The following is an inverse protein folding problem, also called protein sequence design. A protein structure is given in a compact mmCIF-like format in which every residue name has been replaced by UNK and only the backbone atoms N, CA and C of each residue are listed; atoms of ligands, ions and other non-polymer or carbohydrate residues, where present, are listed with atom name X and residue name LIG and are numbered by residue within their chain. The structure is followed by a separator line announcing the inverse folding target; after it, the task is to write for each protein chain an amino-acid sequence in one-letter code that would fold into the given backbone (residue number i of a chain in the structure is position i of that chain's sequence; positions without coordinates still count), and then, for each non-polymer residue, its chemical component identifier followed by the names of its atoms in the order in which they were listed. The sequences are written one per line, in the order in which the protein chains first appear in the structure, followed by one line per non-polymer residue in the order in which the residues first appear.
data_IF_962659001124
#
_entry.id   IF_962659001124
#
_cell.length_a   1.000
_cell.length_b   1.000
_cell.length_c   1.000
_cell.angle_alpha   90.00
_cell.angle_beta   90.00
_cell.angle_gamma   90.00
#
_symmetry.space_group_name_H-M   'P 1'
#
loop_
_entity.id
_entity.type
_entity.pdbx_description
1 polymer ?
#
# COMPACT_ATOMS: atom_id res chain seq x y z
N UNK A 1 0.70 -42.80 -15.78
CA UNK A 1 1.38 -41.52 -17.12
C UNK A 1 1.45 -40.11 -16.00
N UNK A 2 2.89 -39.69 -15.66
CA UNK A 2 2.88 -38.81 -14.88
C UNK A 2 2.72 -36.78 -15.67
N UNK A 3 2.53 -36.56 -14.27
CA UNK A 3 1.89 -35.23 -15.22
C UNK A 3 3.51 -34.52 -15.19
N UNK A 4 3.77 -33.73 -16.45
CA UNK A 4 5.12 -33.05 -16.10
C UNK A 4 4.27 -31.86 -15.00
N UNK A 5 5.05 -31.85 -14.22
CA UNK A 5 5.32 -31.10 -12.93
C UNK A 5 5.86 -29.38 -13.85
N UNK A 6 5.26 -28.64 -14.43
CA UNK A 6 5.55 -27.08 -14.60
C UNK A 6 6.86 -26.68 -13.84
N UNK A 7 7.90 -26.64 -13.95
CA UNK A 7 8.94 -26.13 -12.77
C UNK A 7 9.07 -24.42 -13.07
N UNK A 8 8.58 -23.82 -12.08
CA UNK A 8 8.41 -22.30 -12.27
C UNK A 8 9.90 -21.84 -12.49
N UNK A 9 10.33 -21.77 -13.43
CA UNK A 9 11.73 -21.19 -13.69
C UNK A 9 11.35 -19.51 -13.80
N UNK A 10 11.38 -18.79 -13.13
CA UNK A 10 11.25 -17.36 -13.08
C UNK A 10 12.22 -16.94 -14.42
N UNK A 11 13.60 -16.73 -14.17
CA UNK A 11 14.00 -16.27 -15.19
C UNK A 11 15.56 -17.32 -15.31
N UNK A 12 16.21 -17.70 -16.89
CA UNK A 12 17.18 -18.10 -17.35
C UNK A 12 18.04 -17.64 -17.97
N UNK A 13 19.28 -17.42 -17.75
CA UNK A 13 20.54 -16.44 -18.45
C UNK A 13 21.41 -18.25 -19.14
N UNK A 14 21.77 -17.77 -20.75
CA UNK A 14 22.31 -18.58 -21.13
C UNK A 14 23.58 -17.65 -20.98
N UNK A 15 25.39 -17.99 -20.78
CA UNK A 15 26.14 -17.83 -21.08
C UNK A 15 27.27 -19.13 -21.25
N UNK A 16 27.95 -18.38 -22.67
CA UNK A 16 28.96 -19.63 -23.20
C UNK A 16 30.27 -19.32 -22.28
N UNK A 17 30.81 -20.35 -21.99
CA UNK A 17 32.13 -19.78 -21.05
C UNK A 17 33.24 -20.04 -22.80
N UNK A 18 33.80 -20.09 -22.55
CA UNK A 18 35.38 -19.69 -23.50
C UNK A 18 35.92 -21.63 -24.19
N UNK A 19 34.80 -21.90 -23.98
CA UNK A 19 35.23 -23.56 -24.70
C UNK A 19 33.86 -23.13 -25.93
N UNK A 20 33.97 -23.95 -26.92
CA UNK A 20 32.76 -23.77 -27.88
C UNK A 20 31.87 -24.58 -27.58
N UNK A 21 32.37 -25.93 -27.15
CA UNK A 21 30.96 -27.10 -26.99
C UNK A 21 30.10 -27.31 -25.52
N UNK A 22 30.54 -26.35 -24.63
CA UNK A 22 29.55 -26.13 -23.51
C UNK A 22 29.08 -24.99 -23.23
N UNK A 23 28.01 -25.20 -22.32
CA UNK A 23 26.93 -24.12 -22.69
C UNK A 23 26.68 -24.12 -21.03
N UNK A 24 26.94 -22.50 -20.26
CA UNK A 24 26.38 -23.06 -19.08
C UNK A 24 24.83 -21.49 -18.99
N UNK A 25 24.44 -22.31 -17.59
CA UNK A 25 22.86 -21.51 -17.48
C UNK A 25 22.61 -21.12 -16.16
N UNK A 26 22.44 -19.81 -16.15
CA UNK A 26 22.10 -19.82 -14.85
C UNK A 26 20.75 -19.28 -14.81
N UNK A 27 20.14 -20.31 -13.91
CA UNK A 27 18.45 -20.56 -13.29
C UNK A 27 18.08 -19.42 -12.02
N UNK A 28 16.87 -18.43 -12.13
CA UNK A 28 16.21 -18.07 -11.43
C UNK A 28 15.01 -19.25 -11.01
N UNK A 29 14.84 -19.66 -9.73
CA UNK A 29 13.71 -20.16 -9.39
C UNK A 29 13.14 -19.43 -8.13
N UNK A 30 11.87 -19.20 -8.34
CA UNK A 30 10.88 -18.73 -7.49
C UNK A 30 10.72 -18.95 -5.90
N UNK A 31 11.15 -20.47 -5.91
CA UNK A 31 10.77 -21.33 -4.24
C UNK A 31 12.50 -21.96 -4.19
N UNK A 32 13.10 -21.94 -3.18
CA UNK A 32 14.04 -22.85 -2.87
C UNK A 32 13.60 -24.31 -3.17
N UNK A 33 12.55 -24.63 -2.76
CA UNK A 33 12.17 -26.05 -3.16
C UNK A 33 12.41 -26.68 -4.26
N UNK A 34 11.86 -25.53 -5.22
CA UNK A 34 11.57 -26.57 -6.97
C UNK A 34 13.58 -25.85 -7.59
N UNK A 35 14.06 -25.16 -6.74
CA UNK A 35 15.30 -25.45 -7.04
C UNK A 35 15.90 -26.64 -6.54
N UNK A 36 15.90 -27.27 -5.53
CA UNK A 36 16.20 -28.35 -4.64
C UNK A 36 15.56 -29.19 -5.67
N UNK A 37 15.01 -29.65 -6.16
CA UNK A 37 13.96 -30.23 -6.74
C UNK A 37 14.78 -30.76 -8.44
N UNK A 38 14.79 -29.36 -9.01
CA UNK A 38 15.31 -29.69 -9.99
C UNK A 38 16.91 -29.86 -9.86
N UNK A 39 17.72 -29.52 -9.00
CA UNK A 39 18.98 -30.44 -8.56
C UNK A 39 19.43 -31.66 -8.54
N UNK A 40 18.09 -32.05 -7.54
CA UNK A 40 18.31 -33.63 -7.49
C UNK A 40 17.66 -34.19 -8.84
N UNK A 41 17.06 -33.90 -9.50
CA UNK A 41 16.47 -34.42 -10.45
C UNK A 41 17.30 -34.35 -11.93
N UNK A 42 17.83 -33.21 -12.40
CA UNK A 42 19.08 -33.03 -13.33
C UNK A 42 20.57 -33.21 -12.93
N UNK A 43 20.87 -32.74 -11.98
CA UNK A 43 23.03 -33.47 -11.50
C UNK A 43 22.79 -34.82 -11.82
N UNK A 44 24.05 -34.98 -12.74
CA UNK A 44 24.76 -35.73 -12.98
C UNK A 44 23.83 -36.68 -13.98
N UNK A 45 22.34 -36.08 -14.77
CA UNK A 45 21.96 -37.11 -16.18
C UNK A 45 22.31 -36.47 -17.10
N UNK A 46 22.47 -37.09 -18.01
CA UNK A 46 22.89 -36.59 -19.75
C UNK A 46 21.77 -36.16 -19.85
N UNK A 47 22.34 -34.64 -20.84
CA UNK A 47 21.50 -34.08 -21.07
C UNK A 47 21.21 -34.15 -22.65
N UNK A 48 21.36 -35.03 -23.44
CA UNK A 48 21.31 -35.67 -24.56
C UNK A 48 21.37 -36.99 -24.91
N UNK A 49 20.70 -38.33 -25.10
CA UNK A 49 20.87 -39.37 -25.51
C UNK A 49 21.73 -39.85 -26.63
N UNK A 50 22.39 -38.71 -27.28
CA UNK A 50 23.14 -38.71 -28.65
C UNK A 50 24.89 -38.54 -27.80
N UNK A 51 24.71 -37.83 -26.55
CA UNK A 51 26.75 -36.93 -26.38
C UNK A 51 26.92 -37.77 -24.85
N UNK A 52 27.63 -37.81 -24.58
CA UNK A 52 28.17 -38.71 -23.26
C UNK A 52 28.11 -37.74 -22.19
N UNK A 53 28.17 -36.41 -22.14
CA UNK A 53 27.98 -35.44 -21.08
C UNK A 53 27.31 -35.41 -20.26
N UNK A 54 27.68 -34.76 -19.18
CA UNK A 54 26.42 -35.20 -18.28
C UNK A 54 26.20 -33.35 -17.69
N UNK A 55 25.16 -33.29 -17.59
CA UNK A 55 24.32 -31.80 -16.57
C UNK A 55 25.31 -31.65 -15.19
N UNK A 56 25.51 -30.66 -15.03
CA UNK A 56 26.28 -30.86 -13.77
C UNK A 56 25.72 -29.27 -12.78
N UNK A 57 24.73 -29.38 -11.93
CA UNK A 57 24.35 -28.30 -11.52
C UNK A 57 24.43 -27.65 -10.09
N UNK A 58 24.80 -26.55 -9.73
CA UNK A 58 26.22 -25.86 -8.76
C UNK A 58 24.88 -25.05 -8.28
N UNK A 59 24.50 -25.19 -7.04
CA UNK A 59 24.11 -23.88 -5.77
C UNK A 59 25.51 -22.62 -6.28
N UNK A 60 24.59 -21.75 -6.78
CA UNK A 60 25.43 -20.07 -6.91
C UNK A 60 25.47 -19.34 -5.07
N UNK A 61 26.32 -19.33 -4.85
CA UNK A 61 26.48 -18.41 -3.34
C UNK A 61 26.26 -16.50 -4.00
N UNK A 62 27.20 -16.11 -4.52
CA UNK A 62 27.05 -14.39 -4.96
C UNK A 62 27.73 -14.52 -6.58
N UNK A 63 27.19 -13.27 -7.52
CA UNK A 63 27.47 -13.21 -8.36
C UNK A 63 28.14 -11.94 -8.69
N UNK A 64 29.23 -11.36 -8.75
CA UNK A 64 29.92 -10.76 -9.13
C UNK A 64 29.93 -10.12 -10.40
N UNK A 65 29.59 -8.89 -11.77
CA UNK A 65 29.74 -8.33 -12.40
C UNK A 65 30.37 -7.61 -12.86
N UNK A 66 31.35 -7.56 -13.84
CA UNK A 66 32.37 -6.38 -14.15
C UNK A 66 31.73 -5.73 -15.16
N UNK A 67 31.75 -4.23 -14.76
CA UNK A 67 31.04 -3.36 -15.31
C UNK A 67 31.55 -2.81 -16.71
N UNK A 68 33.23 -3.19 -16.98
CA UNK A 68 34.06 -3.26 -18.40
C UNK A 68 33.30 -3.83 -19.41
N UNK A 69 32.93 -4.94 -19.39
CA UNK A 69 32.44 -5.81 -20.58
C UNK A 69 31.12 -6.21 -20.27
N UNK A 70 30.02 -6.00 -19.72
CA UNK A 70 28.55 -6.06 -19.87
C UNK A 70 27.82 -5.37 -18.89
N UNK A 71 26.99 -4.20 -19.76
CA UNK A 71 26.07 -3.68 -19.31
C UNK A 71 24.90 -4.27 -17.67
N UNK A 72 25.25 -3.85 -16.94
CA UNK A 72 24.20 -4.02 -15.57
C UNK A 72 22.30 -4.76 -16.34
N UNK A 73 22.11 -3.96 -17.43
CA UNK A 73 21.07 -3.97 -18.14
C UNK A 73 20.63 -5.15 -19.05
N UNK A 74 21.40 -6.03 -19.43
CA UNK A 74 21.72 -7.74 -20.15
C UNK A 74 21.24 -8.46 -19.60
N UNK A 75 21.04 -8.12 -18.25
CA UNK A 75 20.89 -9.05 -16.75
C UNK A 75 19.32 -9.37 -16.31
N UNK A 76 18.50 -10.20 -16.42
CA UNK A 76 16.88 -9.83 -16.12
C UNK A 76 17.09 -10.15 -14.52
N UNK A 77 18.19 -10.71 -13.57
CA UNK A 77 18.25 -10.78 -12.32
C UNK A 77 18.25 -9.76 -11.67
N UNK A 78 18.37 -8.55 -12.59
CA UNK A 78 18.58 -7.17 -11.43
C UNK A 78 17.63 -6.25 -11.25
N UNK A 79 16.12 -6.56 -12.05
CA UNK A 79 15.51 -5.48 -12.05
C UNK A 79 14.20 -5.33 -10.69
N UNK A 80 14.42 -4.62 -9.84
CA UNK A 80 13.80 -4.08 -8.90
C UNK A 80 13.90 -2.24 -9.87
N UNK A 81 13.27 -1.98 -10.58
CA UNK A 81 13.28 -0.89 -10.33
C UNK A 81 12.03 -0.46 -11.65
N UNK A 82 11.21 0.61 -11.39
CA UNK A 82 10.23 0.91 -12.38
C UNK A 82 10.79 1.90 -13.28
N UNK A 83 10.27 2.03 -14.30
CA UNK A 83 10.40 3.38 -15.01
C UNK A 83 10.59 3.13 -16.85
N UNK A 84 10.09 3.55 -17.29
CA UNK A 84 10.28 4.70 -18.60
C UNK A 84 10.91 4.00 -20.37
N UNK A 85 10.57 3.52 -21.16
CA UNK A 85 9.89 3.65 -22.27
C UNK A 85 10.94 4.60 -23.23
N UNK A 86 11.49 3.75 -24.45
CA UNK A 86 12.12 4.08 -25.43
C UNK A 86 13.71 3.56 -25.72
N UNK A 87 13.99 3.17 -26.74
CA UNK A 87 15.41 2.49 -27.06
C UNK A 87 15.64 1.32 -26.12
N UNK A 88 14.94 0.08 -26.73
CA UNK A 88 15.18 -1.50 -26.57
C UNK A 88 15.77 -1.73 -28.35
N UNK A 89 16.98 -1.51 -28.33
CA UNK A 89 17.35 -2.48 -29.26
C UNK A 89 17.93 -3.19 -29.38
N UNK A 90 16.33 -4.42 -29.75
CA UNK A 90 16.68 -5.96 -30.08
C UNK A 90 17.38 -6.69 -30.53
N UNK A 91 18.59 -7.35 -29.79
CA UNK A 91 19.53 -8.40 -30.69
C UNK A 91 19.41 -8.99 -31.43
N UNK A 92 19.84 -9.62 -32.43
CA UNK A 92 19.58 -10.58 -33.77
C UNK A 92 19.44 -12.05 -33.27
N UNK A 93 18.38 -13.13 -33.52
CA UNK A 93 18.13 -14.19 -32.99
C UNK A 93 19.25 -14.95 -33.50
N UNK A 94 20.07 -15.30 -34.52
CA UNK A 94 20.34 -15.58 -35.17
C UNK A 94 22.25 -15.49 -35.12
N UNK A 95 22.50 -14.25 -34.94
CA UNK A 95 24.11 -13.72 -34.72
C UNK A 95 24.14 -13.28 -33.25
N UNK A 96 23.23 -12.93 -32.21
CA UNK A 96 23.14 -12.11 -30.91
C UNK A 96 23.82 -10.88 -31.02
N UNK A 97 23.90 -10.15 -31.91
CA UNK A 97 24.92 -8.58 -32.47
C UNK A 97 23.64 -7.95 -32.55
N UNK A 98 23.92 -6.86 -31.82
CA UNK A 98 22.32 -5.26 -31.44
C UNK A 98 21.75 -5.59 -33.19
N UNK A 99 20.68 -5.44 -33.65
CA UNK A 99 20.09 -4.80 -34.82
C UNK A 99 20.04 -3.15 -34.89
N UNK A 100 21.45 -2.78 -35.14
CA UNK A 100 21.68 -1.50 -35.58
C UNK A 100 21.67 -1.01 -37.02
N UNK A 101 20.22 -0.13 -37.56
CA UNK A 101 20.31 -0.15 -38.81
C UNK A 101 21.40 0.54 -39.68
N UNK A 102 22.37 0.83 -39.24
CA UNK A 102 23.23 1.52 -39.90
C UNK A 102 23.95 0.60 -40.58
N UNK A 103 24.37 -0.72 -40.22
CA UNK A 103 25.78 -1.54 -41.10
C UNK A 103 24.61 -3.05 -41.74
N UNK A 104 23.85 -3.49 -40.93
CA UNK A 104 23.11 -4.88 -41.97
C UNK A 104 21.67 -4.11 -42.31
N UNK A 105 21.01 -4.72 -43.65
CA UNK A 105 19.91 -4.42 -43.56
C UNK A 105 18.66 -5.29 -43.07
N UNK A 106 17.57 -5.22 -42.28
CA UNK A 106 16.74 -5.73 -41.33
C UNK A 106 15.53 -6.46 -42.00
N UNK A 107 15.65 -7.58 -41.84
CA UNK A 107 14.37 -8.46 -42.60
C UNK A 107 13.14 -8.86 -41.27
N UNK A 108 11.89 -8.43 -41.63
CA UNK A 108 10.98 -8.79 -40.95
C UNK A 108 10.09 -9.47 -41.67
N UNK A 109 10.20 -10.86 -41.39
CA UNK A 109 9.04 -12.00 -41.76
C UNK A 109 7.72 -12.25 -41.39
N UNK A 110 6.74 -12.65 -41.87
CA UNK A 110 5.65 -12.43 -41.55
C UNK A 110 4.68 -12.69 -40.74
N UNK A 111 5.60 -13.61 -39.30
CA UNK A 111 5.80 -13.76 -38.34
C UNK A 111 6.27 -12.91 -37.24
N UNK A 112 6.38 -11.63 -38.28
CA UNK A 112 6.55 -10.26 -37.23
C UNK A 112 7.99 -10.64 -35.99
N UNK A 113 8.63 -11.25 -36.44
CA UNK A 113 10.23 -11.85 -36.24
C UNK A 113 11.64 -10.89 -37.06
N UNK A 114 11.81 -9.76 -36.38
CA UNK A 114 13.60 -8.97 -37.34
C UNK A 114 14.72 -10.01 -37.40
N UNK A 115 15.15 -9.91 -38.18
CA UNK A 115 16.95 -10.50 -38.78
C UNK A 115 17.50 -9.90 -39.28
N UNK A 116 18.97 -9.62 -38.78
CA UNK A 116 19.48 -8.93 -40.67
C UNK A 116 19.21 -9.85 -41.61
N UNK A 117 19.57 -9.25 -42.59
CA UNK A 117 19.27 -10.32 -43.89
C UNK A 117 20.12 -11.20 -44.09
N UNK A 118 21.37 -10.85 -43.70
CA UNK A 118 22.71 -11.79 -44.14
C UNK A 118 22.25 -13.48 -43.24
N UNK A 119 21.74 -13.12 -42.22
CA UNK A 119 21.19 -14.09 -41.02
C UNK A 119 20.04 -15.02 -41.86
N UNK A 120 19.15 -14.07 -42.23
CA UNK A 120 18.35 -14.62 -42.44
C UNK A 120 18.82 -16.05 -43.90
N UNK A 121 19.66 -15.27 -44.62
CA UNK A 121 19.97 -15.93 -46.31
C UNK A 121 20.88 -16.79 -46.05
N UNK A 122 21.37 -16.70 -45.43
CA UNK A 122 22.22 -18.69 -44.15
C UNK A 122 21.43 -19.70 -43.71
N UNK A 123 20.33 -19.18 -43.41
CA UNK A 123 19.48 -20.18 -42.62
C UNK A 123 19.04 -21.19 -43.90
N UNK A 124 18.54 -20.25 -45.22
CA UNK A 124 18.47 -21.23 -46.44
C UNK A 124 17.37 -21.62 -46.53
N UNK A 125 16.06 -21.91 -45.60
CA UNK A 125 14.96 -22.59 -46.01
C UNK A 125 13.72 -21.89 -46.01
N UNK A 126 13.97 -19.81 -45.76
CA UNK A 126 12.76 -19.77 -45.57
C UNK A 126 11.78 -19.70 -44.58
N UNK A 127 11.92 -20.27 -43.55
CA UNK A 127 11.51 -20.40 -42.08
C UNK A 127 11.79 -19.53 -41.41
N UNK A 128 11.03 -18.99 -40.26
CA UNK A 128 11.68 -18.05 -39.15
C UNK A 128 11.85 -19.40 -38.28
N UNK A 129 13.43 -18.80 -37.65
CA UNK A 129 14.69 -19.45 -37.18
C UNK A 129 13.65 -19.34 -35.36
N UNK A 130 12.72 -18.21 -35.48
CA UNK A 130 12.25 -18.29 -33.87
C UNK A 130 10.83 -19.09 -33.93
N UNK A 131 10.13 -18.96 -34.96
CA UNK A 131 9.00 -19.74 -34.93
C UNK A 131 8.41 -21.16 -36.02
N UNK A 132 9.64 -20.97 -36.88
CA UNK A 132 9.48 -22.11 -37.58
C UNK A 132 8.67 -21.48 -38.76
N UNK A 133 7.54 -20.54 -39.18
CA UNK A 133 7.14 -20.59 -39.48
C UNK A 133 7.59 -20.47 -41.06
N UNK A 134 7.31 -21.34 -42.09
CA UNK A 134 8.04 -21.22 -43.69
C UNK A 134 6.84 -20.82 -44.88
N UNK A 135 7.02 -19.64 -45.68
CA UNK A 135 6.59 -19.19 -46.62
C UNK A 135 6.44 -19.77 -47.62
N UNK A 136 7.05 -21.41 -47.82
CA UNK A 136 6.90 -21.79 -49.11
C UNK A 136 5.54 -21.73 -49.59
N UNK A 137 5.03 -21.48 -50.33
CA UNK A 137 4.24 -21.01 -51.91
C UNK A 137 4.00 -22.33 -52.31
N UNK A 138 3.53 -23.39 -52.24
CA UNK A 138 2.86 -24.78 -53.10
C UNK A 138 3.29 -23.96 -54.75
N UNK A 139 4.37 -23.44 -55.50
CA UNK A 139 4.45 -23.84 -57.02
C UNK A 139 3.73 -24.90 -57.95
N UNK A 140 2.12 -24.74 -58.05
CA UNK A 140 1.63 -25.62 -59.04
C UNK A 140 2.24 -24.50 -60.16
N UNK A 141 2.89 -25.29 -61.16
CA UNK A 141 2.90 -25.40 -63.00
C UNK A 141 3.81 -26.28 -62.87
N UNK A 142 2.99 -27.28 -64.01
CA UNK A 142 3.65 -28.43 -64.68
C UNK A 142 4.12 -27.51 -65.72
N UNK A 143 5.56 -27.93 -66.11
CA UNK A 143 6.31 -28.43 -67.45
C UNK A 143 6.96 -29.41 -67.61
N UNK A 144 6.44 -30.40 -68.65
CA UNK A 144 6.92 -31.49 -68.59
C UNK A 144 8.04 -31.19 -69.24
N UNK A 145 8.93 -31.40 -69.46
CA UNK A 145 10.01 -32.08 -70.35
C UNK A 145 11.50 -32.77 -69.31
N UNK A 146 11.94 -33.61 -70.15
CA UNK A 146 13.28 -34.33 -69.81
C UNK A 146 13.99 -35.29 -68.33
N UNK A 147 13.38 -36.50 -68.46
CA UNK A 147 14.27 -37.33 -68.80
C UNK A 147 15.78 -37.13 -67.36
N UNK A 148 15.43 -38.59 -66.58
CA UNK A 148 16.41 -39.10 -66.00
C UNK A 148 16.91 -39.28 -64.49
N UNK A 149 17.38 -40.49 -63.55
CA UNK A 149 17.75 -40.68 -62.68
C UNK A 149 17.54 -40.28 -61.66
N UNK A 150 17.55 -40.58 -60.22
CA UNK A 150 17.42 -42.23 -59.72
C UNK A 150 17.37 -41.86 -58.40
N UNK A 151 16.25 -43.08 -57.45
CA UNK A 151 16.34 -42.97 -56.22
C UNK A 151 15.59 -42.45 -54.93
N UNK A 152 14.32 -43.52 -54.56
CA UNK A 152 13.73 -43.73 -53.40
C UNK A 152 13.41 -42.54 -52.32
N UNK A 153 12.26 -42.33 -52.33
CA UNK A 153 11.36 -42.35 -50.73
C UNK A 153 9.90 -42.43 -51.25
N UNK A 154 9.06 -43.04 -50.17
CA UNK A 154 8.20 -43.68 -49.96
C UNK A 154 6.67 -43.03 -50.16
N UNK A 155 6.18 -43.44 -50.99
CA UNK A 155 4.67 -43.14 -51.19
C UNK A 155 4.00 -42.50 -49.87
N UNK A 156 3.74 -41.03 -49.94
CA UNK A 156 2.49 -40.47 -49.43
C UNK A 156 1.10 -40.01 -50.05
N UNK A 157 0.14 -41.27 -49.58
CA UNK A 157 -1.47 -41.23 -50.17
C UNK A 157 -1.84 -40.09 -50.69
N UNK A 158 -2.47 -40.26 -51.47
CA UNK A 158 -2.98 -39.49 -52.78
C UNK A 158 -4.39 -38.83 -52.50
N UNK A 159 -4.49 -37.66 -51.16
CA UNK A 159 -5.70 -37.67 -50.59
C UNK A 159 -5.68 -36.44 -49.92
N UNK A 160 -4.79 -35.54 -50.09
CA UNK A 160 -5.07 -34.04 -49.96
C UNK A 160 -5.84 -33.19 -50.57
N UNK A 161 -7.03 -33.79 -50.87
CA UNK A 161 -7.92 -32.69 -51.25
C UNK A 161 -8.30 -31.71 -50.00
N UNK A 162 -8.42 -30.54 -50.16
CA UNK A 162 -8.78 -29.85 -49.27
C UNK A 162 -10.44 -29.47 -49.17
N UNK A 163 -10.66 -30.28 -48.00
CA UNK A 163 -11.83 -30.19 -47.21
C UNK A 163 -12.45 -29.88 -46.78
N UNK A 164 -13.77 -29.73 -46.29
CA UNK A 164 -13.94 -29.52 -44.96
C UNK A 164 -14.11 -30.34 -43.54
N UNK A 165 -12.92 -29.91 -42.74
CA UNK A 165 -13.10 -30.78 -41.70
C UNK A 165 -14.55 -31.56 -40.88
N UNK A 166 -15.48 -30.93 -41.28
CA UNK A 166 -16.72 -31.48 -41.07
C UNK A 166 -17.54 -32.08 -41.47
N UNK A 167 -17.88 -31.77 -42.86
CA UNK A 167 -18.67 -32.07 -43.65
C UNK A 167 -18.16 -32.60 -45.12
N UNK A 168 -16.66 -32.66 -45.34
CA UNK A 168 -16.07 -32.92 -46.60
C UNK A 168 -16.51 -32.49 -47.56
N UNK A 169 -16.80 -30.55 -47.72
CA UNK A 169 -17.01 -30.40 -48.89
C UNK A 169 -15.88 -30.01 -49.26
N UNK A 170 -15.56 -30.10 -50.38
CA UNK A 170 -14.71 -29.81 -50.99
C UNK A 170 -14.75 -28.38 -51.80
N UNK A 171 -16.14 -27.65 -51.89
CA UNK A 171 -15.73 -26.26 -52.79
C UNK A 171 -15.83 -24.97 -51.83
N UNK A 172 -16.11 -23.93 -51.87
CA UNK A 172 -15.96 -22.86 -51.22
C UNK A 172 -15.47 -22.88 -49.56
N UNK A 173 -13.80 -23.22 -49.93
CA UNK A 173 -13.34 -23.61 -48.73
C UNK A 173 -12.57 -22.24 -48.18
N UNK A 174 -12.57 -22.11 -46.73
CA UNK A 174 -12.26 -21.33 -45.46
C UNK A 174 -11.25 -21.78 -44.77
N UNK A 175 -9.90 -21.24 -44.79
CA UNK A 175 -8.91 -21.59 -44.07
C UNK A 175 -8.62 -20.56 -42.81
N UNK A 176 -8.72 -20.86 -41.69
CA UNK A 176 -8.59 -20.22 -40.47
C UNK A 176 -6.92 -19.75 -40.17
N UNK A 177 -7.13 -18.18 -40.11
CA UNK A 177 -5.57 -17.99 -40.51
C UNK A 177 -4.37 -18.46 -38.84
N UNK A 178 -5.19 -18.42 -37.67
CA UNK A 178 -4.83 -18.60 -36.65
C UNK A 178 -4.52 -20.03 -36.40
N UNK A 179 -4.99 -21.25 -36.79
CA UNK A 179 -5.29 -22.60 -36.37
C UNK A 179 -5.19 -23.10 -37.47
N UNK A 180 -5.32 -23.10 -38.46
CA UNK A 180 -5.54 -23.78 -40.00
C UNK A 180 -6.44 -24.88 -40.02
N UNK A 181 -7.50 -24.15 -39.49
CA UNK A 181 -8.71 -25.41 -39.56
C UNK A 181 -9.92 -24.75 -40.67
N UNK A 182 -9.83 -25.87 -41.54
CA UNK A 182 -10.60 -25.57 -42.59
C UNK A 182 -12.06 -25.95 -42.68
N UNK A 183 -13.39 -24.81 -42.97
CA UNK A 183 -14.27 -24.80 -42.74
C UNK A 183 -14.76 -24.87 -44.36
N UNK A 184 -15.95 -25.14 -44.25
CA UNK A 184 -17.40 -24.57 -45.74
C UNK A 184 -17.87 -23.13 -45.50
N UNK A 185 -18.11 -22.29 -46.63
CA UNK A 185 -18.28 -20.94 -46.31
C UNK A 185 -19.78 -20.74 -46.01
N UNK A 186 -20.11 -19.76 -45.64
CA UNK A 186 -21.39 -19.27 -44.93
C UNK A 186 -22.75 -19.90 -45.63
N UNK A 187 -22.75 -19.77 -47.15
CA UNK A 187 -23.70 -20.69 -48.28
C UNK A 187 -23.95 -21.92 -48.09
N UNK A 188 -22.83 -22.69 -47.34
CA UNK A 188 -22.67 -23.99 -47.22
C UNK A 188 -23.78 -24.43 -45.90
N UNK A 189 -22.65 -25.05 -45.02
CA UNK A 189 -23.12 -25.22 -43.96
C UNK A 189 -22.39 -24.29 -42.86
N UNK A 190 -21.68 -23.48 -43.00
CA UNK A 190 -21.30 -22.18 -42.13
C UNK A 190 -20.14 -22.73 -41.19
N UNK A 191 -19.60 -24.27 -41.43
CA UNK A 191 -18.65 -24.36 -40.50
C UNK A 191 -17.17 -23.84 -40.00
N UNK A 192 -17.21 -23.01 -40.75
CA UNK A 192 -15.77 -22.23 -40.91
C UNK A 192 -16.47 -20.71 -39.94
N UNK A 193 -17.62 -20.44 -39.85
CA UNK A 193 -17.97 -19.54 -38.83
C UNK A 193 -18.72 -19.87 -37.58
N UNK A 194 -19.25 -21.78 -37.81
CA UNK A 194 -19.15 -21.84 -36.11
C UNK A 194 -18.00 -22.47 -35.34
N UNK A 195 -16.73 -22.31 -36.41
CA UNK A 195 -15.38 -22.54 -35.88
C UNK A 195 -14.86 -21.25 -35.19
N UNK A 196 -14.91 -20.12 -35.38
CA UNK A 196 -15.02 -18.79 -35.04
C UNK A 196 -16.00 -18.68 -33.59
N UNK A 197 -17.04 -19.28 -34.04
CA UNK A 197 -18.15 -18.58 -32.50
C UNK A 197 -17.67 -19.75 -31.09
N UNK A 198 -16.80 -20.84 -31.39
CA UNK A 198 -16.21 -21.76 -30.52
C UNK A 198 -14.77 -21.39 -29.99
N UNK A 199 -14.18 -20.73 -31.09
CA UNK A 199 -12.63 -20.64 -30.51
C UNK A 199 -12.58 -18.74 -30.59
N UNK A 200 -13.67 -17.70 -30.85
CA UNK A 200 -13.07 -16.86 -30.88
C UNK A 200 -12.10 -16.22 -31.97
N UNK A 201 -11.59 -17.01 -33.02
CA UNK A 201 -10.54 -16.80 -34.16
C UNK A 201 -11.17 -16.56 -35.22
N UNK A 202 -10.65 -14.62 -35.41
CA UNK A 202 -11.33 -13.81 -36.19
C UNK A 202 -11.27 -14.10 -37.77
N UNK A 203 -10.24 -14.39 -37.82
CA UNK A 203 -10.00 -14.40 -39.62
C UNK A 203 -9.43 -16.05 -40.20
N UNK A 204 -10.33 -15.66 -41.23
CA UNK A 204 -10.13 -16.91 -42.61
C UNK A 204 -9.84 -16.38 -43.73
N UNK A 205 -9.55 -17.23 -44.73
CA UNK A 205 -9.02 -16.75 -46.07
C UNK A 205 -10.06 -17.72 -46.92
N UNK A 206 -10.65 -17.41 -47.80
CA UNK A 206 -11.21 -18.12 -48.56
C UNK A 206 -9.99 -17.83 -49.58
N UNK A 207 -10.19 -19.69 -50.38
CA UNK A 207 -8.82 -20.50 -50.73
C UNK A 207 -9.22 -19.91 -52.13
N UNK A 208 -10.40 -19.96 -52.62
CA UNK A 208 -10.40 -19.88 -54.07
C UNK A 208 -10.07 -18.26 -54.40
N UNK A 209 -10.53 -17.22 -53.56
CA UNK A 209 -9.91 -16.12 -54.13
C UNK A 209 -9.13 -15.11 -53.00
N UNK A 210 -8.67 -15.75 -52.49
CA UNK A 210 -7.57 -15.41 -51.33
C UNK A 210 -7.56 -14.33 -50.80
N UNK A 211 -8.69 -13.47 -50.12
CA UNK A 211 -9.49 -12.53 -49.87
C UNK A 211 -9.84 -13.12 -47.99
N UNK A 212 -9.21 -12.03 -47.15
CA UNK A 212 -9.81 -12.56 -45.70
C UNK A 212 -10.69 -12.04 -45.41
N UNK A 213 -11.08 -12.46 -44.63
CA UNK A 213 -12.62 -12.32 -43.83
C UNK A 213 -12.40 -11.99 -42.48
N UNK A 214 -12.96 -10.96 -41.82
CA UNK A 214 -13.04 -10.32 -40.92
C UNK A 214 -14.08 -10.97 -40.11
N UNK A 215 -14.59 -11.86 -39.07
CA UNK A 215 -15.79 -11.95 -38.28
C UNK A 215 -16.57 -11.20 -37.51
N UNK A 216 -15.73 -10.12 -37.02
CA UNK A 216 -15.75 -9.73 -35.76
C UNK A 216 -16.44 -7.91 -36.55
N UNK A 217 -15.45 -7.63 -37.82
CA UNK A 217 -16.02 -6.32 -38.33
C UNK A 217 -16.43 -6.80 -39.52
N UNK A 218 -17.21 -8.23 -39.60
CA UNK A 218 -18.42 -8.98 -40.60
C UNK A 218 -18.49 -8.40 -42.16
N UNK A 219 -16.91 -8.18 -42.27
CA UNK A 219 -16.59 -7.94 -43.83
C UNK A 219 -15.33 -8.36 -44.60
N UNK A 220 -14.80 -7.92 -45.65
CA UNK A 220 -13.98 -8.63 -46.03
C UNK A 220 -12.57 -7.23 -45.87
N UNK A 221 -10.80 -8.04 -45.35
CA UNK A 221 -10.29 -7.09 -45.34
C UNK A 221 -9.33 -6.81 -45.99
N UNK A 222 -9.15 -5.35 -47.30
CA UNK A 222 -8.32 -5.21 -47.95
C UNK A 222 -7.42 -5.36 -47.44
N UNK A 223 -6.28 -5.99 -48.52
CA UNK A 223 -4.73 -6.11 -48.39
C UNK A 223 -4.33 -4.89 -48.65
N UNK A 224 -3.82 -3.75 -47.77
CA UNK A 224 -3.11 -2.93 -47.36
C UNK A 224 -1.52 -3.42 -48.11
N UNK A 225 -1.00 -3.21 -48.74
CA UNK A 225 -0.21 -3.58 -49.56
C UNK A 225 1.14 -1.98 -49.16
N UNK A 226 1.25 -1.78 -48.21
CA UNK A 226 2.74 -0.72 -47.56
C UNK A 226 3.54 -1.29 -48.63
N UNK A 227 3.76 -0.03 -49.82
CA UNK A 227 5.15 -0.42 -50.35
C UNK A 227 6.40 0.50 -49.38
N UNK A 228 7.44 -0.42 -49.24
CA UNK A 228 8.25 0.08 -48.12
C UNK A 228 9.46 1.03 -48.25
N UNK A 229 9.28 2.08 -48.80
CA UNK A 229 9.81 2.81 -49.21
C UNK A 229 9.01 4.40 -49.14
N UNK A 230 7.87 4.58 -49.29
CA UNK A 230 7.41 5.69 -49.34
C UNK A 230 5.93 5.98 -48.73
N UNK A 231 5.30 5.11 -48.36
CA UNK A 231 3.48 4.85 -47.25
C UNK A 231 2.61 5.38 -48.35
N UNK A 232 2.90 5.67 -49.84
CA UNK A 232 1.89 6.16 -50.73
C UNK A 232 0.74 5.03 -51.48
N UNK A 233 -0.45 4.71 -51.07
CA UNK A 233 -1.34 4.07 -51.52
C UNK A 233 -1.59 3.94 -52.74
N UNK A 234 -0.64 2.94 -53.47
CA UNK A 234 -0.67 2.24 -54.80
C UNK A 234 -1.99 1.11 -55.51
N UNK A 235 -3.14 1.59 -56.13
CA UNK A 235 -4.00 0.34 -56.83
C UNK A 235 -2.93 0.01 -58.18
N UNK A 236 -2.91 -1.18 -58.44
CA UNK A 236 -2.48 -1.47 -59.76
C UNK A 236 -3.95 -1.99 -60.86
N UNK A 237 -3.49 -0.66 -62.11
CA UNK A 237 -5.00 -1.49 -62.85
C UNK A 237 -4.21 -2.57 -63.75
N UNK A 238 -5.48 -3.25 -63.63
CA UNK A 238 -4.97 -4.45 -64.52
C UNK A 238 -4.97 -4.06 -66.07
N UNK A 239 -3.93 -5.10 -66.98
CA UNK A 239 -3.79 -4.70 -68.51
C UNK A 239 -4.92 -5.11 -69.43
N UNK A 240 -5.16 -3.48 -69.95
CA UNK A 240 -6.09 -4.09 -70.94
C UNK A 240 -6.06 -2.71 -71.58
N UNK A 241 -5.01 -2.68 -72.71
CA UNK A 241 -5.00 -1.64 -74.01
C UNK A 241 -6.20 -1.11 -74.32
N UNK A 242 -6.72 0.25 -74.51
CA UNK A 242 -6.94 0.40 -75.85
C UNK A 242 -7.10 2.30 -76.07
N UNK A 243 -6.85 2.52 -76.99
CA UNK A 243 -6.40 3.83 -78.12
C UNK A 243 -6.89 4.93 -77.95
N UNK A 244 -7.04 5.40 -77.03
CA UNK A 244 -7.82 6.85 -76.70
C UNK A 244 -7.01 7.74 -75.53
N UNK A 245 -6.13 7.63 -75.29
CA UNK A 245 -4.96 7.74 -74.12
C UNK A 245 -5.24 9.39 -73.61
N UNK A 246 -4.50 10.30 -75.00
CA UNK A 246 -3.80 11.76 -74.27
C UNK A 246 -5.48 12.43 -73.88
N UNK A 247 -6.54 12.63 -74.35
CA UNK A 247 -7.65 13.93 -73.72
C UNK A 247 -8.27 13.04 -72.86
N UNK A 248 -7.67 11.60 -72.27
CA UNK A 248 -9.02 11.08 -71.19
C UNK A 248 -7.54 11.11 -70.44
N UNK A 249 -6.23 11.16 -70.49
CA UNK A 249 -5.57 11.14 -69.40
C UNK A 249 -4.98 12.15 -68.89
N UNK A 250 -5.23 13.56 -69.90
CA UNK A 250 -5.05 15.32 -68.81
C UNK A 250 -6.25 15.17 -68.38
N UNK A 251 -7.65 15.05 -68.39
CA UNK A 251 -8.76 15.02 -68.03
C UNK A 251 -8.29 14.51 -66.30
N UNK A 252 -7.81 12.80 -66.44
CA UNK A 252 -8.12 12.10 -65.12
C UNK A 252 -6.74 12.58 -64.44
N UNK A 253 -5.35 13.74 -64.97
CA UNK A 253 -4.38 14.22 -64.12
C UNK A 253 -5.19 15.23 -63.61
N UNK A 254 -6.08 16.17 -64.45
CA UNK A 254 -6.35 17.15 -63.76
C UNK A 254 -7.45 16.86 -62.62
N UNK A 255 -8.16 15.75 -63.12
CA UNK A 255 -9.02 15.27 -61.78
C UNK A 255 -8.64 14.29 -60.77
N UNK A 256 -7.28 13.93 -61.03
CA UNK A 256 -6.45 13.64 -59.67
C UNK A 256 -5.97 14.74 -59.28
N UNK A 257 -5.50 15.85 -59.84
CA UNK A 257 -4.79 17.20 -59.31
C UNK A 257 -5.67 17.66 -57.83
N UNK A 258 -7.07 17.59 -58.48
CA UNK A 258 -8.19 18.40 -57.83
C UNK A 258 -8.08 17.38 -56.67
N UNK A 259 -8.23 15.58 -56.67
CA UNK A 259 -8.67 14.76 -55.70
C UNK A 259 -7.60 14.68 -54.61
N UNK A 260 -5.83 15.08 -55.48
CA UNK A 260 -4.79 15.34 -54.34
C UNK A 260 -4.98 16.46 -53.31
N UNK A 261 -5.63 17.83 -54.26
CA UNK A 261 -5.84 18.95 -53.62
C UNK A 261 -6.81 18.77 -52.19
N UNK A 262 -7.68 18.41 -52.61
CA UNK A 262 -8.83 17.75 -51.51
C UNK A 262 -8.34 16.90 -50.31
N UNK A 263 -7.58 16.15 -50.97
CA UNK A 263 -7.18 14.99 -49.89
C UNK A 263 -6.06 15.59 -49.35
N UNK A 264 -4.99 16.27 -49.28
CA UNK A 264 -4.26 17.34 -48.33
C UNK A 264 -4.91 18.37 -47.71
N UNK A 265 -5.92 19.05 -48.59
CA UNK A 265 -6.93 20.10 -47.86
C UNK A 265 -7.73 19.05 -46.12
N UNK A 266 -8.08 17.84 -46.53
CA UNK A 266 -8.65 17.35 -45.91
C UNK A 266 -7.88 16.71 -44.43
N UNK A 267 -6.40 16.11 -44.44
CA UNK A 267 -5.26 15.71 -44.11
C UNK A 267 -4.80 17.19 -43.40
N UNK A 268 -4.51 18.61 -44.17
CA UNK A 268 -4.12 19.38 -42.97
C UNK A 268 -5.42 19.41 -41.95
N UNK A 269 -6.78 19.84 -42.52
CA UNK A 269 -7.75 19.97 -41.67
C UNK A 269 -7.57 18.86 -40.40
N UNK A 270 -7.63 17.36 -40.95
CA UNK A 270 -7.80 16.37 -39.63
C UNK A 270 -6.19 16.86 -38.55
N UNK A 271 -4.86 16.82 -39.45
CA UNK A 271 -3.67 17.75 -38.26
C UNK A 271 -4.43 18.05 -37.46
N UNK A 272 -4.66 19.97 -38.06
CA UNK A 272 -5.02 20.99 -37.38
C UNK A 272 -6.06 20.23 -36.47
N UNK A 273 -7.19 19.39 -36.56
CA UNK A 273 -7.81 19.43 -35.85
C UNK A 273 -7.78 18.22 -34.13
N UNK A 274 -6.34 17.48 -34.54
CA UNK A 274 -5.98 16.51 -33.82
C UNK A 274 -4.81 17.28 -32.89
N UNK A 275 -3.63 18.21 -33.32
CA UNK A 275 -3.14 18.56 -32.97
C UNK A 275 -3.72 19.97 -31.96
N UNK A 276 -4.76 20.54 -31.91
CA UNK A 276 -5.48 20.97 -31.12
C UNK A 276 -6.04 20.36 -29.99
N UNK A 277 -6.76 19.18 -30.29
CA UNK A 277 -7.13 18.26 -29.50
C UNK A 277 -6.16 18.00 -28.27
N UNK A 278 -4.90 17.81 -28.73
CA UNK A 278 -3.62 17.31 -28.36
C UNK A 278 -3.20 18.03 -26.95
N UNK A 279 -3.32 19.32 -27.98
CA UNK A 279 -3.07 20.42 -26.90
C UNK A 279 -4.09 20.93 -25.94
N UNK A 280 -5.17 20.91 -25.78
CA UNK A 280 -6.21 20.51 -25.08
C UNK A 280 -5.84 19.49 -24.01
N UNK A 281 -5.67 18.86 -24.04
CA UNK A 281 -5.21 17.45 -23.71
C UNK A 281 -4.48 17.61 -22.38
N UNK A 282 -3.02 18.09 -23.72
CA UNK A 282 -1.92 19.24 -22.19
C UNK A 282 -1.78 19.72 -21.31
N UNK A 283 -2.55 20.85 -21.78
CA UNK A 283 -3.10 22.08 -20.97
C UNK A 283 -4.14 21.50 -19.61
N UNK A 284 -5.22 20.57 -19.83
CA UNK A 284 -5.68 19.90 -18.84
C UNK A 284 -5.01 18.78 -17.90
N UNK A 285 -4.09 18.21 -18.50
CA UNK A 285 -3.39 17.74 -17.63
C UNK A 285 -1.83 18.61 -16.99
N UNK A 286 -1.87 19.28 -17.88
CA UNK A 286 -0.87 20.55 -16.89
C UNK A 286 -1.59 21.00 -16.14
N UNK A 287 -2.98 21.51 -15.56
CA UNK A 287 -3.79 22.22 -15.08
C UNK A 287 -4.44 21.04 -13.86
N UNK A 288 -4.72 20.38 -14.27
CA UNK A 288 -4.58 18.94 -13.29
C UNK A 288 -3.70 18.76 -12.27
N UNK A 289 -2.37 18.73 -12.96
CA UNK A 289 -0.95 18.41 -11.70
C UNK A 289 -0.45 19.55 -11.02
N UNK A 290 -0.62 21.06 -12.13
CA UNK A 290 -0.71 22.06 -11.03
C UNK A 290 -1.75 22.01 -9.42
N UNK A 291 -3.01 21.54 -9.60
CA UNK A 291 -3.80 20.90 -8.61
C UNK A 291 -3.60 20.25 -8.10
N UNK A 292 -3.38 19.06 -8.33
CA UNK A 292 -2.40 17.82 -7.61
C UNK A 292 -1.64 18.17 -6.74
N UNK A 293 -0.55 18.95 -7.42
CA UNK A 293 0.58 19.59 -6.25
C UNK A 293 0.42 20.44 -5.43
N UNK A 294 -0.73 21.32 -5.73
CA UNK A 294 -0.80 22.14 -4.68
C UNK A 294 -1.34 21.66 -3.28
N UNK A 295 -2.18 20.69 -3.31
CA UNK A 295 -3.74 20.05 -2.59
C UNK A 295 -2.33 19.46 -1.86
N UNK A 296 -1.27 18.49 -2.61
CA UNK A 296 -0.32 17.63 -1.68
C UNK A 296 0.38 18.46 -1.01
N UNK A 297 0.54 20.14 -1.39
CA UNK A 297 1.62 20.60 -0.44
C UNK A 297 0.44 21.13 0.44
N UNK A 298 -0.80 21.51 0.63
CA UNK A 298 -1.77 21.26 1.22
C UNK A 298 -1.67 20.18 2.78
N UNK A 299 -1.93 19.09 1.90
CA UNK A 299 -1.81 18.06 2.91
C UNK A 299 -0.81 17.80 3.71
N UNK A 300 0.73 18.15 3.22
CA UNK A 300 1.92 18.21 4.21
C UNK A 300 1.75 19.19 4.84
N UNK A 301 1.36 20.38 4.80
CA UNK A 301 1.08 21.84 5.89
C UNK A 301 0.24 21.18 6.95
N UNK A 302 -1.29 20.55 6.72
CA UNK A 302 -1.92 20.60 7.41
C UNK A 302 -1.22 18.99 8.21
N UNK A 303 -0.53 18.12 7.91
CA UNK A 303 0.28 17.27 8.35
C UNK A 303 1.02 17.40 9.08
N UNK A 304 2.03 18.00 9.05
CA UNK A 304 3.38 19.56 10.00
C UNK A 304 2.60 19.87 10.86
N UNK A 305 1.25 20.76 10.63
CA UNK A 305 0.49 21.41 11.56
C UNK A 305 0.15 20.30 12.68
N UNK A 306 -0.51 18.93 12.24
CA UNK A 306 -1.42 18.40 13.20
C UNK A 306 -0.45 17.33 14.58
N UNK A 307 0.85 17.34 13.88
CA UNK A 307 2.20 16.54 14.58
C UNK A 307 2.90 17.90 15.47
N UNK A 308 2.54 19.28 14.78
CA UNK A 308 2.90 20.10 15.99
C UNK A 308 1.74 20.11 17.22
N UNK A 309 0.68 20.67 16.72
CA UNK A 309 -0.82 19.89 17.92
C UNK A 309 -0.74 19.22 18.75
N UNK A 310 -0.51 17.65 18.14
CA UNK A 310 -0.22 16.96 19.07
C UNK A 310 0.59 16.66 19.87
N UNK A 311 2.05 17.18 19.86
CA UNK A 311 3.42 17.46 20.44
C UNK A 311 2.33 18.03 21.96
N UNK A 312 1.99 19.26 21.25
CA UNK A 312 1.79 20.75 22.20
C UNK A 312 0.69 19.75 23.39
N UNK A 313 -0.09 19.36 22.82
CA UNK A 313 -1.15 18.74 23.33
C UNK A 313 -0.66 18.19 24.47
N UNK A 314 0.41 17.07 23.77
CA UNK A 314 0.71 15.79 25.06
C UNK A 314 1.64 16.27 26.07
N UNK A 315 2.13 17.67 25.68
CA UNK A 315 3.03 18.66 26.97
C UNK A 315 1.93 19.26 27.79
N UNK A 316 0.68 19.68 27.40
CA UNK A 316 0.03 20.15 28.05
C UNK A 316 -1.18 19.10 29.21
N UNK A 317 -1.07 18.10 28.72
CA UNK A 317 -1.36 16.81 29.47
C UNK A 317 -0.46 16.15 30.59
N UNK A 318 1.02 16.46 30.46
CA UNK A 318 1.77 16.43 30.93
C UNK A 318 1.79 17.29 32.52
N UNK A 319 1.76 18.69 31.74
CA UNK A 319 1.31 19.67 32.67
C UNK A 319 0.10 19.15 33.98
N UNK A 320 -0.91 19.01 33.40
CA UNK A 320 -2.32 18.69 33.46
C UNK A 320 -2.11 17.45 35.05
N UNK A 321 -1.05 16.48 34.56
CA UNK A 321 -1.18 15.29 35.70
C UNK A 321 0.06 15.92 36.65
N UNK A 322 0.75 16.86 36.14
CA UNK A 322 1.74 17.30 37.62
C UNK A 322 0.47 18.56 38.51
N UNK A 323 0.01 19.08 37.69
CA UNK A 323 -0.85 20.59 38.81
C UNK A 323 -2.11 18.89 39.92
N UNK A 324 -2.82 18.13 38.72
CA UNK A 324 -3.22 17.52 39.82
C UNK A 324 -2.52 16.57 40.90
N UNK A 325 -1.32 15.84 40.62
CA UNK A 325 -0.46 15.67 41.57
C UNK A 325 -0.42 16.80 42.63
N UNK A 326 -0.14 17.98 42.18
CA UNK A 326 0.04 19.04 43.03
C UNK A 326 -0.80 19.30 43.83
N UNK A 327 -2.52 19.26 43.16
CA UNK A 327 -3.85 19.94 43.53
C UNK A 327 -3.92 18.35 44.98
N UNK A 328 -3.62 17.65 44.69
CA UNK A 328 -3.92 16.03 45.30
C UNK A 328 -3.07 16.26 46.92
N UNK A 329 -1.72 17.03 46.97
CA UNK A 329 -1.16 16.92 47.86
C UNK A 329 -1.63 18.23 48.43
N UNK A 330 -1.98 19.32 47.87
CA UNK A 330 -2.66 20.22 48.76
C UNK A 330 -3.80 19.98 49.28
N UNK A 331 -4.73 19.50 48.96
CA UNK A 331 -5.70 18.97 49.62
C UNK A 331 -5.97 18.13 50.69
N UNK A 332 -4.87 16.66 50.74
CA UNK A 332 -4.79 16.31 51.59
C UNK A 332 -3.77 17.04 53.04
N UNK A 333 -3.21 17.46 52.87
CA UNK A 333 -2.57 18.44 53.17
C UNK A 333 -3.63 19.51 53.86
N UNK A 334 -4.47 19.91 52.98
CA UNK A 334 -5.85 20.63 53.88
C UNK A 334 -6.49 19.74 55.24
N UNK A 335 -6.62 18.91 54.50
CA UNK A 335 -7.65 17.68 55.42
C UNK A 335 -7.08 17.37 56.72
N UNK A 336 -5.60 17.31 56.71
CA UNK A 336 -4.76 17.29 57.74
C UNK A 336 -5.04 18.33 58.64
N UNK A 337 -4.86 18.80 58.68
CA UNK A 337 -5.32 20.57 59.12
C UNK A 337 -6.56 21.02 59.31
N UNK A 338 -7.41 20.60 58.95
CA UNK A 338 -8.66 20.34 59.01
C UNK A 338 -9.08 19.77 60.57
N UNK A 339 -8.37 18.10 60.29
CA UNK A 339 -9.04 17.68 61.48
C UNK A 339 -8.03 17.63 63.02
N UNK A 340 -6.79 18.77 62.40
CA UNK A 340 -6.10 19.16 63.89
C UNK A 340 -6.65 20.30 64.14
N UNK A 341 -7.01 21.32 63.53
CA UNK A 341 -7.86 22.37 63.73
C UNK A 341 -9.31 21.67 64.75
N UNK A 342 -10.00 20.34 64.15
CA UNK A 342 -11.00 19.98 64.96
C UNK A 342 -10.58 19.00 66.42
N UNK A 343 -9.65 18.39 66.36
CA UNK A 343 -9.35 17.98 67.51
C UNK A 343 -8.93 18.73 67.95
N UNK A 344 -8.09 19.92 68.03
CA UNK A 344 -7.80 21.07 68.96
C UNK A 344 -8.53 22.00 69.46
N UNK A 345 -10.29 22.09 68.52
CA UNK A 345 -11.43 22.53 69.28
C UNK A 345 -12.34 21.82 69.93
N UNK A 346 -11.94 20.70 69.60
CA UNK A 346 -12.49 19.86 71.02
C UNK A 346 -11.93 19.88 72.01
N UNK A 347 -10.67 19.46 72.05
CA UNK A 347 -10.16 19.70 73.40
C UNK A 347 -9.89 20.99 73.60
N UNK A 348 -9.80 22.13 73.41
CA UNK A 348 -10.37 23.41 73.81
C UNK A 348 -11.31 23.92 74.45
N UNK A 349 -12.82 22.89 74.08
CA UNK A 349 -14.15 23.36 74.15
C UNK A 349 -14.06 22.69 75.90
N UNK A 350 -13.32 21.25 75.57
CA UNK A 350 -13.69 20.16 77.02
C UNK A 350 -12.51 21.23 78.17
N UNK A 351 -11.63 21.44 78.25
CA UNK A 351 -10.60 22.43 78.94
C UNK A 351 -11.41 23.56 79.19
N UNK A 352 -12.21 24.09 78.49
CA UNK A 352 -13.01 25.30 78.48
C UNK A 352 -13.99 25.12 80.01
N UNK A 353 -14.71 23.63 79.42
CA UNK A 353 -15.77 23.07 80.44
C UNK A 353 -15.49 22.74 81.79
N UNK A 354 -14.18 21.82 81.79
CA UNK A 354 -13.83 21.39 83.20
C UNK A 354 -13.08 22.67 84.07
N UNK A 355 -12.29 24.12 83.81
CA UNK A 355 -12.31 25.13 83.74
C UNK A 355 -13.51 26.04 84.37
N UNK A 356 -14.32 25.94 83.72
CA UNK A 356 -15.64 26.22 84.71
C UNK A 356 -15.99 25.77 85.79
N UNK A 357 -16.15 24.04 85.38
CA UNK A 357 -16.83 23.30 86.65
C UNK A 357 -16.13 23.65 87.61
N UNK A 358 -14.51 23.56 87.52
CA UNK A 358 -13.26 23.48 88.25
C UNK A 358 -13.39 25.08 89.16
N UNK A 359 -13.78 26.33 88.61
CA UNK A 359 -13.60 27.16 88.94
C UNK A 359 -15.51 27.54 89.97
N UNK A 360 -15.99 26.79 89.62
CA UNK A 360 -17.89 26.80 90.37
C UNK A 360 -17.40 25.38 91.65
N UNK A 361 -16.48 24.95 91.43
CA UNK A 361 -16.09 23.81 92.80
C UNK A 361 -15.31 24.90 93.59
N UNK A 362 -14.56 25.71 93.16
CA UNK A 362 -13.57 26.30 94.10
C UNK A 362 -14.52 27.55 94.57
N UNK A 363 -16.01 28.08 93.96
CA UNK A 363 -16.45 28.86 94.58
C UNK A 363 -17.22 28.43 95.99
N UNK A 364 -17.82 27.30 95.42
CA UNK A 364 -18.64 26.78 96.55
C UNK A 364 -17.67 26.24 97.87
N UNK A 365 -16.10 25.57 97.58
CA UNK A 365 -15.42 25.23 98.73
C UNK A 365 -15.19 26.60 99.48
N UNK A 366 -14.67 27.77 98.88
CA UNK A 366 -14.54 28.97 99.69
C UNK A 366 -15.67 28.87 100.85
N UNK A 367 -17.13 29.41 99.69
CA UNK A 367 -18.09 29.26 100.67
C UNK A 367 -18.43 28.08 101.99
N UNK A 368 -18.16 27.24 101.55
CA UNK A 368 -17.96 26.02 102.37
C UNK A 368 -16.89 25.93 104.00
N UNK A 369 -16.04 26.77 103.12
CA UNK A 369 -14.84 27.23 104.58
C UNK A 369 -15.39 28.76 105.14
N UNK A 370 -16.08 29.14 104.09
CA UNK A 370 -16.51 30.52 104.76
C UNK A 370 -17.61 30.36 106.23
N UNK A 371 -18.53 29.62 105.88
CA UNK A 371 -19.17 28.59 106.80
C UNK A 371 -18.83 27.77 108.05
N UNK A 372 -17.80 27.04 107.85
CA UNK A 372 -17.30 26.51 108.60
C UNK A 372 -16.31 27.39 109.76
N UNK A 373 -15.49 28.43 108.76
CA UNK A 373 -15.34 29.40 110.18
C UNK A 373 -16.10 30.39 110.80
N UNK A 374 -17.25 30.57 110.28
CA UNK A 374 -18.48 31.11 110.85
C UNK A 374 -18.79 30.06 112.06
N UNK A 375 -18.70 28.55 111.73
CA UNK A 375 -19.22 27.94 112.42
C UNK A 375 -18.23 27.58 114.01
N UNK A 376 -16.99 27.92 114.08
CA UNK A 376 -16.10 27.56 114.45
C UNK A 376 -16.42 28.94 115.34
N UNK A 377 -16.12 29.92 114.75
CA UNK A 377 -16.10 31.51 115.59
C UNK A 377 -17.89 31.03 116.41
N UNK A 378 -18.61 30.97 116.19
CA UNK A 378 -20.05 30.59 117.32
C UNK A 378 -19.58 29.74 118.08
N UNK A 379 -18.95 28.28 117.80
CA UNK A 379 -19.00 27.38 118.59
C UNK A 379 -17.43 28.38 119.74
N UNK A 380 -16.56 28.56 119.53
CA UNK A 380 -15.83 28.96 120.29
C UNK A 380 -16.15 30.24 120.71
N UNK A 381 -17.25 31.12 120.53
CA UNK A 381 -17.88 31.95 121.45
C UNK A 381 -19.00 31.30 122.82
N UNK A 382 -19.41 30.44 121.94
CA UNK A 382 -20.19 29.40 122.91
C UNK A 382 -19.32 29.13 124.03
N UNK A 383 -18.19 28.40 123.92
CA UNK A 383 -17.21 27.36 124.59
C UNK A 383 -16.63 28.58 125.27
N UNK A 384 -16.69 29.94 124.38
CA UNK A 384 -15.70 30.94 126.06
C UNK A 384 -17.05 31.48 126.66
N UNK A 385 -18.42 31.58 126.53
CA UNK A 385 -19.82 31.60 126.97
C UNK A 385 -19.62 30.77 128.29
N UNK A 386 -19.72 29.68 127.41
CA UNK A 386 -19.42 28.29 128.85
C UNK A 386 -18.28 28.11 129.66
N UNK A 387 -17.43 28.83 129.49
CA UNK A 387 -16.15 28.94 130.08
C UNK A 387 -16.37 29.87 131.10
N UNK A 388 -16.93 31.78 130.18
CA UNK A 388 -17.50 32.10 131.42
C UNK A 388 -18.33 31.88 132.50
N UNK A 389 -19.37 31.00 131.93
CA UNK A 389 -20.39 30.41 132.31
C UNK A 389 -19.90 29.67 133.80
N UNK A 390 -19.04 28.69 133.75
CA UNK A 390 -18.58 27.93 134.65
C UNK A 390 -17.80 28.87 135.53
N UNK A 391 -16.78 29.96 134.83
CA UNK A 391 -16.14 30.48 136.00
C UNK A 391 -17.09 31.70 136.90
N UNK A 392 -17.97 31.86 136.44
CA UNK A 392 -19.45 32.72 136.87
C UNK A 392 -19.76 32.04 137.89
N UNK A 393 -20.38 30.70 138.09
CA UNK A 393 -20.78 29.68 139.10
C UNK A 393 -19.36 29.06 139.96
N UNK A 394 -18.19 29.06 139.79
CA UNK A 394 -17.21 28.73 140.39
C UNK A 394 -17.25 29.69 141.51
N UNK A 395 -17.56 31.16 141.12
CA UNK A 395 -16.81 32.38 141.89
C UNK A 395 -18.53 32.28 143.13
N UNK A 396 -19.62 32.24 142.10
CA UNK A 396 -20.90 31.99 143.17
C UNK A 396 -20.93 30.97 144.56
N UNK A 397 -19.94 29.99 143.74
CA UNK A 397 -20.37 28.77 144.70
C UNK A 397 -19.36 28.68 146.05
N UNK A 398 -18.32 29.98 145.74
CA UNK A 398 -17.39 30.16 146.17
C UNK A 398 -17.85 31.57 147.60
N UNK A 399 -19.04 32.02 147.32
CA UNK A 399 -19.38 33.12 148.17
C UNK A 399 -20.96 33.28 148.40
N UNK A 400 -21.66 32.61 149.44
CA UNK A 400 -23.01 32.75 149.93
C UNK A 400 -24.00 34.07 149.70
N UNK A 401 -23.23 35.27 148.93
CA UNK A 401 -24.37 36.49 149.36
C UNK A 401 -24.47 36.77 147.72
N UNK A 402 -24.26 36.29 146.34
CA UNK A 402 -24.91 36.55 145.37
C UNK A 402 -26.58 35.57 144.85
N UNK A 403 -26.93 35.15 145.52
CA UNK A 403 -27.89 34.37 145.42
C UNK A 403 -28.94 35.45 144.60
N UNK A 404 -29.45 36.34 143.07
CA UNK A 404 -30.38 37.22 143.00
C UNK A 404 -30.01 38.08 142.22
N UNK A 405 -28.96 37.80 141.37
CA UNK A 405 -28.50 39.26 140.11
C UNK A 405 -28.78 39.06 139.03
N UNK A 406 -29.53 40.14 138.52
CA UNK A 406 -29.85 39.99 137.22
C UNK A 406 -28.83 40.38 136.26
N UNK A 407 -28.03 39.80 135.07
CA UNK A 407 -27.32 40.49 134.12
C UNK A 407 -28.03 40.85 132.90
N UNK A 408 -27.66 42.94 133.21
CA UNK A 408 -28.07 43.05 131.76
C UNK A 408 -26.55 43.04 130.98
N UNK A 409 -26.69 42.22 129.81
CA UNK A 409 -25.49 42.61 128.66
C UNK A 409 -26.02 43.68 127.67
N UNK A 410 -25.19 44.50 127.68
CA UNK A 410 -25.07 45.95 126.66
C UNK A 410 -24.57 45.51 125.57
N UNK A 411 -25.49 45.40 124.51
CA UNK A 411 -25.43 45.32 123.18
C UNK A 411 -24.28 46.42 122.73
N UNK A 412 -23.27 46.11 121.52
CA UNK A 412 -22.80 47.18 120.98
C UNK A 412 -23.33 47.07 119.86
N UNK A 413 -23.33 48.13 119.31
CA UNK A 413 -23.17 48.94 117.86
C UNK A 413 -22.27 48.82 117.03
N UNK A 414 -22.36 48.06 115.86
CA UNK A 414 -21.81 48.28 114.88
C UNK A 414 -22.28 49.53 113.84
N UNK A 415 -21.20 50.82 113.68
CA UNK A 415 -21.10 51.36 112.92
C UNK A 415 -21.44 51.59 111.04
N UNK A 416 -21.92 52.57 110.75
CA UNK A 416 -22.08 52.59 109.45
C UNK A 416 -20.88 52.80 108.49
N UNK A 417 -20.13 52.08 107.67
CA UNK A 417 -19.26 52.60 106.51
C UNK A 417 -20.10 53.00 105.67
N UNK A 418 -19.46 53.90 104.82
CA UNK A 418 -19.39 54.43 103.26
C UNK A 418 -19.13 53.64 102.39
N UNK A 419 -19.57 53.80 101.10
CA UNK A 419 -19.66 52.83 100.01
C UNK A 419 -18.30 53.39 99.34
N UNK A 420 -18.61 52.53 98.05
CA UNK A 420 -17.62 53.10 96.84
C UNK A 420 -17.94 51.54 95.99
N UNK A 421 -17.72 51.54 95.07
CA UNK A 421 -17.77 52.73 93.97
C UNK A 421 -16.85 52.13 92.76
N UNK A 422 -17.38 51.33 92.02
CA UNK A 422 -16.33 51.73 90.60
C UNK A 422 -15.01 50.99 90.27
N UNK A 423 -15.33 49.81 89.00
CA UNK A 423 -14.52 50.31 87.72
C UNK A 423 -14.16 48.92 87.49
N UNK A 424 -14.68 48.47 86.27
CA UNK A 424 -14.63 49.14 84.95
C UNK A 424 -13.06 48.42 84.29
#
# INVERSE_FOLDING_TARGET
MGGAAAYEVALSHFYTDTSPDTYSVLLKFRDPYSANSYYKQYNDRLFSSMEPEKCQVVYVESIEFNADTISPSTIPFTQQVDLEQDDLLSACPVCLEPMDEKSSGLLTILCQHTFHCHCLSKWGDGSCPVCRYSQKPHRSIETESAQTADQTLPMRDSNDENECATCHATEHLWVCLICGNVGCGRYENAHAYEHYRQTDHLYSLEIETQRVWDYAGDGYVHRLIQNAVDGKLVELPSTTEDSNVSASQEKLEAISLEYNYLLTSQLDSQQLYYESQMDQVAAQLSDMRSKTRSLLAEADQIQAENKRLEAENLEKEKQIVEFTKGKEKADKKLESWKEKCETTKAVWLEEKEMTNSLLENNSLLLKCMEDREKAIKELSDQVRDLMFFLEAREKVQGHPELEGGSVETRTPQPRSKRGKGKRS
#
